data_IF_245882777215
#
_entry.id   IF_245882777215
#
_cell.length_a   1.000
_cell.length_b   1.000
_cell.length_c   1.000
_cell.angle_alpha   90.00
_cell.angle_beta   90.00
_cell.angle_gamma   90.00
#
_symmetry.space_group_name_H-M   'P 1'
#
loop_
_entity.id
_entity.type
_entity.pdbx_description
1 polymer ?
#
# COMPACT_ATOMS: atom_id res chain seq x y z
N UNK A 1 -5.86 5.76 6.95
CA UNK A 1 -3.98 5.84 6.13
C UNK A 1 -4.53 4.86 4.90
N UNK A 2 -3.52 4.69 4.35
CA UNK A 2 -3.41 3.87 2.94
C UNK A 2 -2.00 3.41 2.35
N UNK A 3 -1.94 2.60 1.69
CA UNK A 3 -0.24 2.10 0.56
C UNK A 3 -1.10 1.52 -0.25
N UNK A 4 0.56 2.18 -1.17
CA UNK A 4 0.22 1.19 -2.81
C UNK A 4 0.60 -0.12 -2.84
N UNK A 5 0.51 -0.91 -3.65
CA UNK A 5 1.07 -2.33 -4.33
C UNK A 5 2.76 -2.32 -4.31
N UNK A 6 3.13 -1.23 -4.57
CA UNK A 6 4.45 -1.27 -5.01
C UNK A 6 5.04 0.09 -4.29
N UNK A 7 5.62 0.74 -3.23
CA UNK A 7 6.09 1.53 -2.04
C UNK A 7 7.52 1.59 -2.92
N UNK A 8 8.14 1.13 -3.36
CA UNK A 8 9.29 1.28 -3.01
C UNK A 8 10.40 1.36 -4.45
N UNK A 9 8.93 1.30 -5.78
CA UNK A 9 9.71 1.06 -7.00
C UNK A 9 10.34 2.60 -7.64
N UNK A 10 9.81 3.56 -7.22
CA UNK A 10 10.94 4.73 -7.64
C UNK A 10 11.85 5.02 -7.01
N UNK A 11 12.84 3.71 -6.17
CA UNK A 11 14.20 3.57 -5.77
C UNK A 11 15.22 2.89 -6.67
N UNK A 12 14.31 2.57 -7.89
CA UNK A 12 15.07 1.51 -9.05
C UNK A 12 15.59 1.97 -10.22
N UNK A 13 16.56 1.89 -11.14
CA UNK A 13 17.11 2.67 -11.85
C UNK A 13 15.87 2.11 -13.38
N UNK A 14 15.84 2.84 -14.23
CA UNK A 14 14.68 2.52 -15.29
C UNK A 14 15.13 1.16 -15.82
N UNK A 15 16.27 1.03 -15.77
CA UNK A 15 17.13 -0.44 -16.82
C UNK A 15 16.75 -1.28 -15.80
N UNK A 16 16.30 -1.04 -14.78
CA UNK A 16 16.16 -2.56 -13.83
C UNK A 16 14.55 -2.34 -13.48
N UNK A 17 13.80 -1.27 -13.68
CA UNK A 17 12.66 -1.39 -13.84
C UNK A 17 12.10 -1.85 -15.19
N UNK A 18 12.59 -2.04 -16.26
CA UNK A 18 12.55 -2.64 -17.58
C UNK A 18 12.93 -4.06 -17.98
N UNK A 19 13.99 -4.56 -17.35
CA UNK A 19 14.80 -5.55 -17.64
C UNK A 19 15.08 -6.48 -15.98
N UNK A 20 14.50 -6.08 -15.36
CA UNK A 20 14.67 -6.84 -13.96
C UNK A 20 16.44 -6.73 -13.34
N UNK A 21 16.70 -7.21 -12.84
CA UNK A 21 17.87 -7.94 -12.19
C UNK A 21 18.06 -9.21 -11.41
N UNK A 22 19.51 -9.52 -11.65
CA UNK A 22 19.91 -11.06 -10.66
C UNK A 22 19.49 -11.33 -9.52
N UNK A 23 20.04 -12.17 -8.79
CA UNK A 23 20.43 -12.15 -7.22
C UNK A 23 21.59 -11.74 -6.75
N UNK A 24 22.64 -11.45 -7.11
CA UNK A 24 23.84 -10.48 -6.94
C UNK A 24 23.26 -9.37 -6.65
N UNK A 25 22.43 -8.41 -7.36
CA UNK A 25 21.92 -7.32 -7.65
C UNK A 25 21.14 -7.32 -6.31
N UNK A 26 20.00 -8.34 -6.59
CA UNK A 26 19.33 -8.07 -5.30
C UNK A 26 20.17 -8.29 -3.96
N UNK A 27 20.72 -8.97 -3.49
CA UNK A 27 21.42 -9.05 -2.27
C UNK A 27 22.14 -8.02 -1.79
N UNK A 28 23.17 -7.58 -3.07
CA UNK A 28 23.14 -6.18 -2.85
C UNK A 28 22.34 -4.45 -1.96
N UNK A 29 21.51 -5.18 -2.46
CA UNK A 29 20.43 -3.75 -2.22
C UNK A 29 20.05 -4.38 -0.65
N UNK A 30 19.27 -5.36 -0.37
CA UNK A 30 18.86 -5.59 0.65
C UNK A 30 19.71 -5.68 1.93
N UNK A 31 21.03 -6.03 1.60
CA UNK A 31 21.79 -6.15 2.30
C UNK A 31 22.75 -4.92 2.70
N UNK A 32 22.28 -3.34 1.58
CA UNK A 32 22.76 -1.82 1.76
C UNK A 32 21.88 -1.62 3.23
N UNK A 33 20.67 -2.08 2.80
CA UNK A 33 19.30 -1.95 3.15
C UNK A 33 19.88 -1.80 4.72
N UNK A 34 19.48 -3.24 4.97
CA UNK A 34 19.53 -4.16 6.13
C UNK A 34 20.87 -3.44 7.16
N UNK A 35 22.20 -3.07 6.68
CA UNK A 35 23.54 -2.56 7.39
C UNK A 35 23.29 -0.93 7.89
N UNK A 36 22.45 0.01 7.00
CA UNK A 36 21.47 1.19 6.96
C UNK A 36 20.03 1.13 8.45
N UNK A 37 19.35 0.23 7.91
CA UNK A 37 18.47 0.16 8.91
C UNK A 37 18.87 -0.46 10.13
N UNK A 38 19.46 -1.57 10.84
CA UNK A 38 19.78 -2.52 11.98
C UNK A 38 21.35 -2.49 12.51
N UNK A 39 21.31 -2.53 13.69
CA UNK A 39 22.97 -2.91 13.90
C UNK A 39 23.22 -4.02 14.48
N UNK A 40 22.44 -4.82 14.93
CA UNK A 40 22.99 -6.45 15.41
C UNK A 40 22.08 -7.41 14.59
N UNK A 41 22.33 -8.27 14.20
CA UNK A 41 22.59 -9.64 13.73
C UNK A 41 22.06 -9.32 12.17
N UNK A 42 22.68 -8.59 11.64
CA UNK A 42 22.93 -8.46 10.33
C UNK A 42 22.81 -9.65 9.66
N UNK A 43 22.97 -10.10 9.16
CA UNK A 43 23.49 -11.42 8.58
C UNK A 43 22.38 -12.52 9.05
N UNK A 44 21.86 -12.54 9.91
CA UNK A 44 20.43 -13.42 10.21
C UNK A 44 19.05 -12.56 9.66
N UNK A 45 18.82 -10.93 9.74
CA UNK A 45 18.26 -10.44 9.13
C UNK A 45 18.29 -10.44 7.87
N UNK A 46 19.35 -10.26 6.81
CA UNK A 46 19.31 -10.22 5.54
C UNK A 46 18.82 -11.87 4.85
N UNK A 47 19.30 -12.89 5.79
CA UNK A 47 18.88 -13.97 5.32
C UNK A 47 17.49 -14.51 5.43
N UNK A 48 16.95 -14.07 6.58
CA UNK A 48 15.36 -13.91 6.89
C UNK A 48 14.49 -13.13 5.81
N UNK A 49 15.03 -12.19 5.36
CA UNK A 49 14.49 -11.41 4.34
C UNK A 49 13.89 -11.99 2.75
N UNK A 50 15.79 -12.43 2.93
CA UNK A 50 15.98 -13.23 1.53
C UNK A 50 15.01 -14.22 1.29
N UNK A 51 15.38 -15.18 1.98
CA UNK A 51 13.93 -16.75 2.41
C UNK A 51 13.22 -16.33 2.27
N UNK A 52 12.27 -15.44 2.74
CA UNK A 52 10.68 -14.94 2.84
C UNK A 52 10.34 -14.50 1.85
N UNK A 53 11.36 -13.49 1.00
CA UNK A 53 10.85 -12.86 -0.40
C UNK A 53 11.63 -13.34 -1.67
N UNK A 54 12.17 -14.87 -1.40
CA UNK A 54 12.25 -15.56 -2.50
C UNK A 54 11.52 -16.58 -2.69
N UNK A 55 10.50 -16.46 -4.22
CA UNK A 55 9.67 -17.81 -4.43
C UNK A 55 10.11 -18.43 -4.79
N UNK A 56 9.99 -19.99 -3.79
CA UNK A 56 10.88 -21.14 -3.72
C UNK A 56 10.29 -22.25 -4.48
N UNK A 57 8.96 -22.22 -5.07
CA UNK A 57 7.72 -22.59 -6.10
C UNK A 57 7.99 -22.24 -7.42
N UNK A 58 8.49 -21.73 -7.59
CA UNK A 58 9.28 -21.41 -9.16
C UNK A 58 10.96 -21.71 -9.46
N UNK A 59 11.46 -22.90 -10.00
CA UNK A 59 12.16 -23.52 -10.47
C UNK A 59 13.09 -22.17 -11.52
N UNK A 60 12.21 -21.34 -12.49
CA UNK A 60 12.82 -20.67 -13.30
C UNK A 60 13.17 -19.62 -12.61
N UNK A 61 14.27 -18.79 -12.32
CA UNK A 61 14.54 -17.24 -11.78
C UNK A 61 15.06 -16.27 -13.14
N UNK A 62 13.69 -15.85 -12.96
CA UNK A 62 13.29 -14.65 -14.17
C UNK A 62 14.05 -13.28 -13.76
N UNK A 63 14.74 -12.57 -14.27
CA UNK A 63 15.12 -11.13 -13.61
C UNK A 63 13.82 -10.07 -13.05
N UNK A 64 12.77 -10.20 -13.40
CA UNK A 64 11.47 -9.33 -13.64
C UNK A 64 10.99 -9.76 -12.46
N UNK A 65 10.98 -11.03 -11.73
CA UNK A 65 10.61 -11.87 -10.67
C UNK A 65 11.08 -11.71 -9.19
N UNK A 66 12.84 -11.66 -9.42
CA UNK A 66 13.80 -10.95 -8.25
C UNK A 66 13.58 -9.94 -7.72
N UNK A 67 13.09 -8.40 -9.14
CA UNK A 67 13.28 -7.15 -9.28
C UNK A 67 11.69 -6.84 -8.48
N UNK A 68 10.60 -7.39 -8.69
CA UNK A 68 9.20 -7.31 -7.89
C UNK A 68 9.76 -7.83 -6.45
N UNK A 69 10.13 -9.33 -6.02
CA UNK A 69 10.54 -9.65 -5.17
C UNK A 69 11.09 -8.52 -4.00
N UNK A 70 12.12 -8.42 -4.67
CA UNK A 70 13.30 -7.16 -3.87
C UNK A 70 12.24 -5.76 -3.64
N UNK A 71 11.58 -5.26 -4.83
CA UNK A 71 10.45 -4.04 -4.23
C UNK A 71 9.22 -4.25 -3.61
N UNK A 72 9.01 -5.56 -3.23
CA UNK A 72 7.94 -6.34 -2.27
C UNK A 72 8.76 -5.85 -0.92
N UNK A 73 10.17 -6.17 -0.75
CA UNK A 73 11.04 -6.38 0.53
C UNK A 73 10.98 -4.69 0.96
N UNK A 74 11.36 -4.09 -0.24
CA UNK A 74 11.81 -2.62 0.32
C UNK A 74 10.24 -1.99 0.70
N UNK A 75 9.33 -2.21 0.09
CA UNK A 75 7.98 -1.70 0.01
C UNK A 75 7.50 -1.89 1.39
N UNK A 76 7.46 -2.95 1.82
CA UNK A 76 6.78 -3.86 3.03
C UNK A 76 8.02 -2.73 4.37
N UNK A 77 9.03 -3.28 4.07
CA UNK A 77 9.74 -2.75 5.44
C UNK A 77 10.02 -1.09 5.52
N UNK A 78 10.00 -0.26 4.32
CA UNK A 78 9.80 1.19 4.82
C UNK A 78 8.67 1.71 4.75
N UNK A 79 7.81 1.38 4.58
CA UNK A 79 6.21 1.60 4.05
C UNK A 79 5.09 1.20 4.72
N UNK A 80 5.22 -0.28 4.50
CA UNK A 80 3.91 -0.60 4.59
C UNK A 80 3.66 -1.79 5.91
N UNK A 81 5.04 -1.92 6.61
CA UNK A 81 4.47 -2.31 8.18
C UNK A 81 4.96 -0.85 8.99
N UNK A 82 5.29 -0.09 8.68
CA UNK A 82 5.47 1.31 9.62
C UNK A 82 4.09 1.81 9.32
N UNK A 83 3.28 1.89 8.51
CA UNK A 83 1.85 2.45 8.45
C UNK A 83 1.15 1.64 8.80
N UNK A 84 0.99 0.38 8.69
CA UNK A 84 0.31 -0.71 9.25
C UNK A 84 0.22 -0.71 11.05
N UNK A 85 1.62 -0.76 11.32
CA UNK A 85 1.90 -0.87 12.82
C UNK A 85 1.50 0.62 13.43
N UNK A 86 1.71 1.70 13.20
CA UNK A 86 0.67 2.92 12.96
C UNK A 86 -0.80 3.03 12.67
N UNK A 87 -1.17 1.93 12.19
CA UNK A 87 -2.78 1.81 12.08
C UNK A 87 -3.03 1.18 13.13
N UNK A 88 -2.12 0.10 13.42
CA UNK A 88 -2.43 -0.48 14.73
C UNK A 88 -2.72 0.40 16.17
N UNK A 89 -1.61 0.90 16.60
CA UNK A 89 -1.45 2.02 17.49
C UNK A 89 -2.88 2.90 17.84
N UNK A 90 -3.19 3.53 16.56
CA UNK A 90 -4.10 4.57 16.67
C UNK A 90 -5.72 4.03 16.61
N UNK A 91 -5.67 2.86 16.29
CA UNK A 91 -6.99 1.44 16.52
C UNK A 91 -6.95 1.05 17.56
N UNK A 92 -6.13 0.57 18.13
CA UNK A 92 -6.12 0.44 20.02
C UNK A 92 -7.06 1.60 20.74
N UNK A 93 -8.34 0.70 21.70
CA UNK A 93 -9.24 2.01 22.17
C UNK A 93 -8.28 2.17 23.98
N UNK A 94 -8.30 3.42 23.88
CA UNK A 94 -7.71 4.05 25.09
C UNK A 94 -8.28 3.34 26.14
N UNK A 95 -8.41 2.26 26.57
CA UNK A 95 -8.63 1.59 27.68
C UNK A 95 -7.66 0.61 28.26
N UNK A 96 -6.19 0.60 27.16
CA UNK A 96 -5.40 -0.15 26.98
C UNK A 96 -4.27 0.41 27.57
N UNK A 97 -4.15 0.67 29.00
CA UNK A 97 -2.96 1.14 29.76
C UNK A 97 -1.89 1.80 29.32
N UNK A 98 -1.81 2.68 28.56
CA UNK A 98 -0.87 3.75 27.64
C UNK A 98 -1.20 4.85 27.67
N UNK A 99 -0.01 5.79 28.51
CA UNK A 99 -0.03 6.81 28.94
C UNK A 99 0.08 7.92 27.85
N UNK A 100 -0.26 7.41 26.18
CA UNK A 100 0.06 8.21 25.30
C UNK A 100 -1.29 8.01 24.00
N UNK A 101 -2.58 7.19 24.59
CA UNK A 101 -3.95 7.39 23.76
C UNK A 101 -4.50 8.59 24.03
N UNK A 102 -5.20 8.88 22.72
CA UNK A 102 -5.23 10.23 22.08
C UNK A 102 -7.11 9.85 23.05
N UNK A 103 -7.38 10.99 23.48
CA UNK A 103 -9.01 10.94 24.44
C UNK A 103 -9.72 10.66 23.04
N UNK A 104 -10.50 9.33 22.95
CA UNK A 104 -11.58 8.63 21.65
C UNK A 104 -11.11 7.62 21.42
N UNK A 105 -12.58 6.99 20.92
CA UNK A 105 -12.07 5.53 19.82
C UNK A 105 -11.62 6.28 18.42
N UNK A 106 -11.08 6.12 18.24
CA UNK A 106 -10.40 6.69 16.92
C UNK A 106 -10.54 5.97 15.94
N UNK A 107 -12.00 6.66 14.93
CA UNK A 107 -12.11 5.41 13.76
C UNK A 107 -11.23 5.55 12.60
N UNK A 108 -10.63 3.96 12.71
CA UNK A 108 -9.53 4.44 11.53
C UNK A 108 -9.94 3.59 10.45
N UNK A 109 -9.16 4.11 9.21
CA UNK A 109 -10.11 3.23 7.93
C UNK A 109 -8.62 2.98 6.71
N UNK A 110 -8.36 1.75 6.72
CA UNK A 110 -6.91 1.20 5.36
C UNK A 110 -7.47 0.86 4.10
N UNK A 111 -6.89 1.38 3.14
CA UNK A 111 -6.92 1.38 2.07
C UNK A 111 -5.60 0.56 1.34
N UNK A 112 -5.98 -0.10 0.28
CA UNK A 112 -4.75 -0.26 -0.42
C UNK A 112 -5.02 0.13 -2.40
N UNK A 113 -4.09 0.90 -2.70
CA UNK A 113 -4.72 1.04 -3.56
C UNK A 113 -4.07 0.38 -4.68
N UNK A 114 -4.66 -0.17 -5.34
CA UNK A 114 -4.15 -1.49 -6.71
C UNK A 114 -4.92 -1.09 -7.89
N UNK A 115 -4.27 -0.09 -8.49
CA UNK A 115 -4.47 0.04 -9.83
C UNK A 115 -3.50 0.72 -10.77
N UNK A 116 -3.08 0.22 -11.76
CA UNK A 116 -1.86 1.44 -12.58
C UNK A 116 -2.66 1.84 -13.69
N UNK A 117 -2.25 3.37 -13.68
CA UNK A 117 -2.76 4.52 -15.08
C UNK A 117 -2.48 3.82 -16.53
N UNK A 118 -3.78 3.51 -17.25
CA UNK A 118 -3.49 2.78 -18.36
C UNK A 118 -2.45 3.31 -19.25
N UNK A 119 -2.39 4.68 -19.69
CA UNK A 119 -1.43 5.19 -20.25
C UNK A 119 -0.28 5.65 -19.61
N UNK A 120 -0.19 4.63 -18.15
CA UNK A 120 0.68 5.59 -17.70
C UNK A 120 2.39 5.56 -17.94
N UNK A 121 3.66 5.93 -17.23
CA UNK A 121 4.49 5.96 -17.60
C UNK A 121 5.44 4.83 -17.31
N UNK A 122 4.57 3.89 -16.15
CA UNK A 122 5.39 2.27 -15.83
C UNK A 122 4.96 1.26 -16.27
N UNK A 123 5.89 0.29 -16.86
CA UNK A 123 5.35 -1.13 -17.01
C UNK A 123 4.21 -1.64 -16.48
N UNK A 124 3.01 -2.15 -16.92
CA UNK A 124 1.81 -2.38 -16.43
C UNK A 124 2.44 -4.07 -16.07
N UNK A 125 1.71 -3.91 -14.78
CA UNK A 125 1.70 -5.17 -13.94
C UNK A 125 2.43 -5.34 -13.06
N UNK A 126 3.43 -3.90 -12.59
CA UNK A 126 3.95 -3.60 -11.10
C UNK A 126 2.99 -3.09 -10.17
N UNK A 127 1.93 -3.58 -10.05
CA UNK A 127 1.01 -2.42 -9.63
C UNK A 127 0.77 -0.99 -9.20
N UNK A 128 0.39 -0.71 -8.53
CA UNK A 128 0.24 0.75 -8.39
C UNK A 128 2.33 1.30 -8.08
N UNK A 129 2.31 2.13 -8.51
CA UNK A 129 3.90 3.17 -8.04
C UNK A 129 3.28 4.21 -7.16
N UNK A 130 3.87 4.27 -6.05
CA UNK A 130 3.87 4.96 -5.11
C UNK A 130 3.82 6.68 -5.76
N UNK A 131 2.67 7.23 -5.21
CA UNK A 131 2.30 8.26 -5.47
C UNK A 131 1.00 8.83 -6.69
N UNK A 132 1.06 7.57 -7.32
CA UNK A 132 0.31 7.23 -8.66
C UNK A 132 -1.47 7.09 -7.99
N UNK A 133 -2.11 7.21 -6.67
CA UNK A 133 -2.72 7.20 -6.40
C UNK A 133 -3.51 8.64 -6.64
N UNK A 134 -2.27 9.81 -5.98
CA UNK A 134 -2.63 11.01 -5.85
C UNK A 134 -3.47 11.31 -7.06
N UNK A 135 -2.92 11.19 -8.10
CA UNK A 135 -3.71 11.64 -9.16
C UNK A 135 -5.18 11.44 -9.03
N UNK A 136 -5.57 10.27 -8.56
CA UNK A 136 -7.08 10.05 -8.48
C UNK A 136 -7.69 10.75 -7.42
N UNK A 137 -6.97 11.06 -5.98
CA UNK A 137 -7.16 11.51 -5.21
C UNK A 137 -7.44 13.26 -5.27
N UNK A 138 -6.75 13.83 -5.91
CA UNK A 138 -6.90 14.85 -6.10
C UNK A 138 -7.75 15.13 -7.00
N UNK A 139 -8.05 14.42 -8.27
CA UNK A 139 -9.27 14.68 -9.42
C UNK A 139 -8.52 14.84 -11.00
N UNK A 140 -7.60 14.31 -11.10
CA UNK A 140 -6.68 14.95 -12.31
C UNK A 140 -7.42 13.63 -13.24
N UNK A 141 -8.44 12.82 -13.03
CA UNK A 141 -9.31 12.32 -14.04
C UNK A 141 -9.95 13.11 -14.08
N UNK A 142 -10.76 13.88 -13.63
CA UNK A 142 -12.06 14.84 -13.63
C UNK A 142 -11.94 15.70 -14.57
N UNK A 143 -10.67 16.20 -14.73
CA UNK A 143 -10.33 17.72 -15.84
C UNK A 143 -9.17 17.50 -16.22
N UNK A 144 -9.48 16.19 -17.06
CA UNK A 144 -8.36 15.31 -17.90
C UNK A 144 -6.81 15.62 -18.00
N UNK A 145 -6.64 15.93 -16.72
CA UNK A 145 -5.01 15.66 -16.21
C UNK A 145 -4.66 17.11 -15.70
N UNK A 146 -3.98 17.32 -15.18
CA UNK A 146 -3.03 18.78 -14.67
C UNK A 146 -1.85 18.42 -14.42
N UNK A 147 -1.08 19.80 -14.46
CA UNK A 147 0.68 19.88 -14.32
C UNK A 147 1.43 18.32 -14.26
N UNK A 148 1.63 17.77 -13.59
CA UNK A 148 2.84 16.58 -13.88
C UNK A 148 1.46 15.41 -14.34
N UNK A 149 0.46 15.38 -13.42
CA UNK A 149 -0.69 14.36 -14.01
C UNK A 149 -0.68 13.91 -15.50
N UNK A 150 -1.14 12.57 -15.72
CA UNK A 150 -1.54 12.45 -16.98
C UNK A 150 -2.49 12.82 -17.68
N UNK A 151 -2.62 12.93 -18.48
CA UNK A 151 -3.67 13.61 -19.32
C UNK A 151 -4.53 12.45 -20.45
N UNK A 152 -4.46 11.37 -20.40
CA UNK A 152 -5.33 10.74 -21.38
C UNK A 152 -5.72 9.16 -20.19
N UNK A 153 -6.91 10.18 -19.70
CA UNK A 153 -7.90 8.90 -18.51
C UNK A 153 -9.06 8.26 -19.74
N UNK A 154 -9.14 7.06 -19.11
CA UNK A 154 -10.29 6.42 -19.42
C UNK A 154 -11.70 7.04 -18.90
N UNK A 155 -12.54 6.67 -19.31
CA UNK A 155 -14.16 6.73 -18.60
C UNK A 155 -14.09 6.13 -17.07
N UNK A 156 -13.91 4.89 -17.14
CA UNK A 156 -12.88 4.28 -16.31
C UNK A 156 -12.55 5.01 -14.53
N UNK A 157 -11.31 5.02 -15.10
CA UNK A 157 -10.57 6.05 -14.46
C UNK A 157 -10.99 7.48 -13.36
N UNK A 158 -11.80 8.05 -14.69
CA UNK A 158 -12.45 9.01 -14.24
C UNK A 158 -14.38 8.84 -13.17
N UNK A 159 -14.19 7.71 -13.25
CA UNK A 159 -15.58 7.21 -12.30
C UNK A 159 -14.54 6.55 -10.92
N UNK A 160 -13.76 6.18 -11.06
CA UNK A 160 -12.41 5.68 -9.73
C UNK A 160 -12.10 7.08 -9.34
N UNK A 161 -11.94 8.20 -9.86
CA UNK A 161 -11.50 9.16 -9.40
C UNK A 161 -12.50 9.88 -8.14
N UNK A 162 -13.63 9.73 -9.20
CA UNK A 162 -14.79 10.48 -8.18
C UNK A 162 -15.41 9.69 -6.97
N UNK A 163 -15.05 8.09 -7.55
CA UNK A 163 -15.45 7.43 -6.06
C UNK A 163 -14.74 7.77 -4.49
N UNK A 164 -13.38 7.96 -5.34
CA UNK A 164 -12.21 8.16 -4.04
C UNK A 164 -12.56 9.10 -3.39
N UNK A 165 -12.63 10.57 -4.19
CA UNK A 165 -12.81 11.79 -3.65
C UNK A 165 -14.50 11.66 -3.05
N UNK A 166 -15.17 11.36 -2.94
CA UNK A 166 -16.69 11.08 -2.54
C UNK A 166 -16.43 10.56 -1.17
N UNK A 167 -15.41 9.35 -1.22
CA UNK A 167 -14.94 8.66 0.28
C UNK A 167 -13.85 9.45 0.68
N UNK A 168 -13.09 10.44 0.50
CA UNK A 168 -12.43 11.09 1.13
C UNK A 168 -12.98 12.63 1.36
N UNK A 169 -14.29 13.05 0.98
CA UNK A 169 -14.93 14.39 1.70
C UNK A 169 -16.26 13.85 2.17
N UNK A 170 -16.27 12.35 2.20
CA UNK A 170 -17.38 11.95 3.22
C UNK A 170 -16.55 11.55 4.77
N UNK A 171 -15.71 11.55 4.62
CA UNK A 171 -14.33 11.13 5.78
C UNK A 171 -14.26 12.73 6.82
N UNK A 172 -13.55 13.71 5.42
CA UNK A 172 -13.51 14.72 5.79
C UNK A 172 -14.96 15.66 7.01
N UNK A 173 -16.18 15.42 6.15
CA UNK A 173 -17.60 16.19 6.32
C UNK A 173 -17.71 15.49 7.94
N UNK A 174 -17.27 14.30 8.35
CA UNK A 174 -18.23 13.46 9.20
C UNK A 174 -17.37 12.20 10.15
N UNK A 175 -16.12 12.09 9.79
CA UNK A 175 -15.27 10.90 9.90
C UNK A 175 -15.47 9.64 9.69
N UNK A 176 -16.88 9.93 8.42
CA UNK A 176 -16.95 8.09 8.32
C UNK A 176 -17.06 7.67 6.35
N UNK A 177 -16.71 7.69 5.99
CA UNK A 177 -16.36 7.11 4.32
C UNK A 177 -17.60 7.19 3.68
N UNK A 178 -18.50 5.95 4.22
CA UNK A 178 -19.76 5.58 3.54
C UNK A 178 -21.21 6.64 4.10
N UNK A 179 -21.26 7.26 4.15
CA UNK A 179 -22.13 8.28 4.35
C UNK A 179 -22.55 9.52 3.04
N UNK A 180 -23.07 8.55 2.21
CA UNK A 180 -23.56 8.90 0.94
C UNK A 180 -25.31 9.28 0.94
N UNK A 181 -25.56 9.50 1.40
CA UNK A 181 -26.99 9.63 1.98
C UNK A 181 -27.04 11.34 1.82
N UNK A 182 -26.31 12.45 2.03
CA UNK A 182 -26.97 13.55 1.03
C UNK A 182 -26.13 14.13 0.13
N UNK A 183 -25.53 12.98 -0.58
CA UNK A 183 -24.83 13.62 -1.83
C UNK A 183 -25.67 13.30 -3.06
N UNK A 184 -27.11 14.55 -3.71
CA UNK A 184 -27.14 14.97 -4.80
C UNK A 184 -26.24 14.74 -6.17
N UNK A 185 -26.54 13.96 -7.13
CA UNK A 185 -25.80 14.08 -8.43
C UNK A 185 -25.12 15.18 -8.53
N UNK A 186 -23.88 15.61 -8.36
CA UNK A 186 -23.32 17.22 -8.73
C UNK A 186 -23.02 16.83 -10.58
N UNK A 187 -22.81 15.90 -10.52
CA UNK A 187 -22.50 15.77 -12.09
C UNK A 187 -22.88 14.02 -13.27
N UNK A 188 -23.07 14.06 -13.78
CA UNK A 188 -24.23 13.43 -14.26
C UNK A 188 -23.57 12.30 -15.28
N UNK A 189 -23.82 10.69 -15.27
CA UNK A 189 -23.10 9.61 -15.88
C UNK A 189 -21.97 8.61 -14.95
N UNK A 190 -22.38 7.60 -14.30
CA UNK A 190 -21.26 6.51 -14.44
C UNK A 190 -22.26 5.69 -14.05
N UNK A 191 -22.36 4.23 -14.72
CA UNK A 191 -23.25 3.06 -14.25
C UNK A 191 -22.11 2.27 -12.75
N UNK A 192 -20.61 2.65 -13.24
CA UNK A 192 -19.08 2.35 -12.19
C UNK A 192 -19.38 3.16 -11.10
N UNK A 193 -19.85 3.68 -10.59
CA UNK A 193 -20.60 4.92 -9.38
C UNK A 193 -21.55 3.63 -8.64
N UNK A 194 -21.92 3.11 -9.41
CA UNK A 194 -22.62 2.03 -8.07
C UNK A 194 -21.96 0.87 -7.75
N UNK A 195 -20.77 0.46 -8.29
CA UNK A 195 -19.46 -0.84 -7.39
C UNK A 195 -19.04 -0.06 -6.45
N UNK A 196 -18.92 1.09 -6.52
CA UNK A 196 -18.10 1.99 -5.34
C UNK A 196 -19.39 1.78 -3.73
N UNK A 197 -20.41 2.63 -4.78
CA UNK A 197 -21.49 2.82 -3.53
C UNK A 197 -22.06 1.68 -2.78
N UNK A 198 -22.03 0.72 -3.74
CA UNK A 198 -22.33 -0.48 -3.10
C UNK A 198 -21.33 -1.21 -2.11
N UNK A 199 -19.88 -0.69 -2.11
CA UNK A 199 -19.34 -1.50 -1.10
C UNK A 199 -19.11 -0.26 0.45
N UNK A 200 -19.63 -1.11 1.46
CA UNK A 200 -19.13 -0.68 2.79
C UNK A 200 -18.00 -0.72 3.23
N UNK A 201 -17.43 0.42 3.39
CA UNK A 201 -15.64 0.47 4.10
C UNK A 201 -15.99 0.37 5.30
N UNK A 202 -15.59 -1.01 5.80
CA UNK A 202 -15.38 -1.22 6.94
C UNK A 202 -14.38 -0.36 7.95
N UNK A 203 -14.63 -0.07 9.07
CA UNK A 203 -13.94 -0.05 10.13
C UNK A 203 -12.30 -0.73 10.19
N UNK A 204 -11.08 -0.18 9.92
CA UNK A 204 -9.73 -1.14 10.64
C UNK A 204 -9.95 -1.25 12.47
N UNK A 205 -9.78 -2.95 12.53
CA UNK A 205 -9.18 -3.20 14.03
C UNK A 205 -8.00 -3.88 13.61
N UNK A 206 -7.74 -4.10 14.87
CA UNK A 206 -6.02 -4.48 14.55
C UNK A 206 -6.22 -6.44 14.85
N UNK A 207 -7.31 -6.90 14.86
CA UNK A 207 -7.51 -8.18 14.91
C UNK A 207 -8.08 -8.31 13.36
N UNK A 208 -9.17 -7.73 13.09
CA UNK A 208 -9.21 -8.39 11.46
C UNK A 208 -8.50 -7.65 10.33
N UNK A 209 -7.64 -6.69 10.24
CA UNK A 209 -7.03 -5.59 9.40
C UNK A 209 -7.61 -5.73 8.53
N UNK A 210 -9.17 -4.99 8.48
CA UNK A 210 -9.81 -5.35 7.18
C UNK A 210 -9.16 -4.13 6.31
N UNK A 211 -9.42 -3.75 4.90
CA UNK A 211 -9.10 -3.39 4.21
C UNK A 211 -10.19 -2.43 3.20
N UNK A 212 -9.98 -1.53 2.34
CA UNK A 212 -10.59 -1.47 0.66
C UNK A 212 -9.36 -1.37 0.03
N UNK A 213 -9.43 -2.76 -0.94
CA UNK A 213 -8.99 -2.39 -2.05
C UNK A 213 -9.38 -1.95 -2.96
N UNK A 214 -8.93 -0.49 -3.09
CA UNK A 214 -9.17 0.23 -4.49
C UNK A 214 -8.61 0.02 -5.39
N UNK A 215 -9.33 -0.49 -6.57
CA UNK A 215 -8.80 -0.62 -8.24
C UNK A 215 -10.33 -0.33 -9.09
N UNK A 216 -10.46 -0.73 -10.21
CA UNK A 216 -11.31 -1.29 -11.18
C UNK A 216 -12.59 -2.04 -10.60
N UNK A 217 -12.27 -3.07 -9.62
CA UNK A 217 -13.22 -3.74 -9.05
C UNK A 217 -12.74 -3.65 -7.37
N UNK A 218 -13.18 -2.28 -6.96
CA UNK A 218 -12.95 -2.35 -5.67
C UNK A 218 -13.34 -3.63 -4.48
N UNK A 219 -12.99 -3.68 -3.63
CA UNK A 219 -13.36 -5.04 -2.50
C UNK A 219 -13.13 -5.01 -1.02
N UNK A 220 -13.60 -5.64 -0.20
CA UNK A 220 -13.11 -5.13 0.97
C UNK A 220 -12.54 -6.71 1.25
N UNK A 221 -11.02 -6.80 1.61
CA UNK A 221 -10.06 -7.64 2.38
C UNK A 221 -9.75 -7.50 3.68
N UNK A 222 -9.20 -8.50 3.96
CA UNK A 222 -8.26 -8.27 5.03
C UNK A 222 -7.08 -8.87 5.53
N UNK A 223 -6.07 -8.51 6.51
CA UNK A 223 -4.19 -9.26 6.37
C UNK A 223 -3.68 -8.65 4.92
N UNK A 224 -3.67 -7.46 4.84
CA UNK A 224 -2.87 -7.49 3.45
C UNK A 224 -1.52 -7.68 4.28
N UNK A 225 -0.88 -8.31 3.20
CA UNK A 225 0.64 -8.94 2.73
C UNK A 225 1.08 -9.44 4.58
N UNK A 226 0.05 -10.04 5.48
CA UNK A 226 0.12 -10.34 6.80
C UNK A 226 0.77 -11.34 6.78
N UNK A 227 1.54 -12.36 5.45
CA UNK A 227 2.23 -13.08 6.22
C UNK A 227 3.63 -12.88 6.06
N UNK A 228 4.37 -12.15 5.22
CA UNK A 228 5.38 -11.21 4.76
C UNK A 228 5.39 -10.03 6.06
N UNK A 229 4.56 -9.23 5.99
CA UNK A 229 4.60 -8.55 7.42
C UNK A 229 4.99 -8.43 8.64
N UNK A 230 4.21 -10.17 9.51
CA UNK A 230 5.01 -10.69 10.84
C UNK A 230 6.05 -10.63 10.42
N UNK A 231 6.84 -11.19 9.62
CA UNK A 231 8.54 -11.26 9.48
C UNK A 231 8.72 -9.65 9.64
N UNK A 232 8.46 -8.37 9.00
CA UNK A 232 8.68 -7.16 9.63
C UNK A 232 8.62 -6.91 10.81
N UNK A 233 7.23 -7.13 11.53
CA UNK A 233 6.67 -6.75 12.74
C UNK A 233 7.09 -7.52 13.94
N UNK A 234 7.64 -8.76 14.02
CA UNK A 234 7.51 -9.45 15.03
C UNK A 234 9.13 -10.23 14.40
N UNK A 235 9.13 -11.07 14.25
CA UNK A 235 10.53 -12.06 13.84
C UNK A 235 11.75 -10.78 13.56
N UNK A 236 11.84 -10.21 12.79
CA UNK A 236 12.80 -9.45 12.49
C UNK A 236 13.14 -8.16 14.23
N UNK A 237 11.93 -8.07 14.65
CA UNK A 237 12.64 -7.14 15.78
C UNK A 237 12.98 -8.02 17.05
N UNK A 238 12.44 -9.17 17.14
CA UNK A 238 12.91 -10.13 18.08
C UNK A 238 14.41 -10.31 17.87
N UNK A 239 14.75 -10.68 16.87
CA UNK A 239 16.14 -11.13 15.87
C UNK A 239 17.21 -10.14 16.25
N UNK A 240 16.80 -8.89 16.19
CA UNK A 240 17.52 -7.20 16.52
C UNK A 240 17.63 -7.18 17.77
N UNK A 241 17.01 -7.46 18.79
CA UNK A 241 16.58 -7.63 20.41
C UNK A 241 17.76 -8.28 20.67
N UNK A 242 17.54 -9.38 20.55
CA UNK A 242 18.08 -10.69 20.93
C UNK A 242 19.72 -10.33 21.01
N UNK A 243 20.13 -9.30 20.05
CA UNK A 243 21.77 -9.64 20.13
C UNK A 243 21.90 -7.70 20.38
N UNK A 244 21.55 -7.33 21.61
CA UNK A 244 21.51 -6.46 22.41
C UNK A 244 21.44 -6.88 23.75
N UNK A 245 20.94 -8.43 24.02
CA UNK A 245 21.49 -8.41 25.19
C UNK A 245 22.51 -9.69 24.90
#
# INVERSE_FOLDING_TARGET
FGVVTSEALWRFSASDIQSGFDFDRRDKILRTYVRNAYMYHLSEIFLTVVNEYTDWERTVVHPINTRDATVGALSDAQFVAPVVQTGDLLSIPATASTPTSLPGNTKSYFYVFDYQTKDGDYPQKLGTVHGEELAYFLGAPLVEGFGHFNKNYTKSETALSESVIAYLTNFARNGNPNDFSKQEPILPISKERNRFRSITWDEYDPVHQKYLEIGMKPRMKNHFRAHQLSVWLRLIPELHRAGME
#
